data_IF_337041592121
#
_entry.id   IF_337041592121
#
_cell.length_a   1.000
_cell.length_b   1.000
_cell.length_c   1.000
_cell.angle_alpha   90.00
_cell.angle_beta   90.00
_cell.angle_gamma   90.00
#
_symmetry.space_group_name_H-M   'P 1'
#
loop_
_entity.id
_entity.type
_entity.pdbx_description
1 polymer ?
#
# COMPACT_ATOMS: atom_id res chain seq x y z
N UNK A 1 -81.46 -9.95 25.38
CA UNK A 1 -81.83 -8.68 24.24
C UNK A 1 -80.78 -9.15 23.25
N UNK A 2 -80.74 -9.97 22.13
CA UNK A 2 -81.67 -10.12 21.30
C UNK A 2 -80.91 -9.47 19.84
N UNK A 3 -79.99 -9.95 18.53
CA UNK A 3 -80.67 -10.88 17.71
C UNK A 3 -80.07 -10.66 16.59
N UNK A 4 -79.70 -11.94 16.01
CA UNK A 4 -78.98 -12.49 14.68
C UNK A 4 -79.10 -11.61 13.46
N UNK A 5 -78.26 -12.02 12.79
CA UNK A 5 -78.03 -12.90 11.64
C UNK A 5 -76.77 -12.90 11.01
N UNK A 6 -76.30 -14.19 10.01
CA UNK A 6 -76.71 -15.44 9.60
C UNK A 6 -76.93 -14.85 8.04
N UNK A 7 -76.19 -15.17 6.90
CA UNK A 7 -75.31 -16.36 6.35
C UNK A 7 -74.56 -15.84 4.88
N UNK A 8 -74.03 -16.98 4.26
CA UNK A 8 -73.00 -16.79 3.28
C UNK A 8 -72.81 -16.92 1.95
N UNK A 9 -71.69 -17.21 1.21
CA UNK A 9 -71.18 -17.79 -0.30
C UNK A 9 -70.80 -16.77 -0.93
N UNK A 10 -70.27 -17.30 -2.43
CA UNK A 10 -69.40 -18.56 -2.68
C UNK A 10 -68.85 -17.57 -3.93
N UNK A 11 -67.77 -18.28 -4.41
CA UNK A 11 -66.89 -18.69 -5.82
C UNK A 11 -67.20 -17.28 -6.89
N UNK A 12 -65.90 -17.04 -7.26
CA UNK A 12 -65.92 -16.56 -8.82
C UNK A 12 -64.46 -15.57 -9.32
N UNK A 13 -63.49 -16.84 -10.14
CA UNK A 13 -63.28 -16.26 -11.10
C UNK A 13 -63.62 -15.70 -12.23
N UNK A 14 -63.39 -14.97 -13.15
CA UNK A 14 -62.18 -14.96 -14.37
C UNK A 14 -61.87 -13.73 -15.21
N UNK A 15 -61.00 -14.24 -15.85
CA UNK A 15 -60.30 -13.64 -17.45
C UNK A 15 -60.27 -11.95 -17.74
N UNK A 16 -59.29 -12.45 -18.58
CA UNK A 16 -58.48 -11.54 -19.26
C UNK A 16 -59.96 -10.49 -20.09
N UNK A 17 -59.29 -8.90 -20.73
CA UNK A 17 -59.67 -8.84 -21.56
C UNK A 17 -58.74 -8.07 -22.40
N UNK A 18 -58.66 -7.87 -23.86
CA UNK A 18 -57.66 -7.57 -25.35
C UNK A 18 -58.22 -6.24 -25.53
N UNK A 19 -56.97 -5.45 -26.00
CA UNK A 19 -57.17 -4.01 -27.22
C UNK A 19 -58.07 -4.08 -27.84
N UNK A 20 -58.26 -3.01 -29.17
CA UNK A 20 -57.41 -2.28 -29.76
C UNK A 20 -57.40 -0.79 -29.81
N UNK A 21 -57.24 -0.45 -31.07
CA UNK A 21 -55.91 0.45 -31.72
C UNK A 21 -56.07 2.04 -32.11
N UNK A 22 -55.09 2.39 -32.66
CA UNK A 22 -55.40 3.30 -34.06
C UNK A 22 -53.60 3.79 -34.37
N UNK A 23 -53.66 3.73 -35.63
CA UNK A 23 -52.71 3.75 -36.85
C UNK A 23 -51.74 5.24 -36.75
N UNK A 24 -50.44 5.20 -37.02
CA UNK A 24 -49.65 4.67 -38.08
C UNK A 24 -49.45 6.45 -39.36
N UNK A 25 -48.77 6.36 -38.84
CA UNK A 25 -47.66 7.37 -40.45
C UNK A 25 -46.37 7.22 -40.52
N UNK A 26 -45.95 6.91 -41.37
CA UNK A 26 -44.22 6.78 -41.96
C UNK A 26 -43.40 7.93 -42.24
N UNK A 27 -42.50 7.85 -42.07
CA UNK A 27 -41.17 8.14 -43.02
C UNK A 27 -39.74 8.96 -42.86
N UNK A 28 -38.68 8.45 -42.87
CA UNK A 28 -37.26 9.15 -43.26
C UNK A 28 -36.32 8.43 -42.51
N UNK A 29 -35.54 7.89 -43.28
CA UNK A 29 -34.19 7.26 -43.34
C UNK A 29 -33.45 8.97 -43.61
N UNK A 30 -32.57 9.23 -42.84
CA UNK A 30 -30.67 8.78 -42.97
C UNK A 30 -29.78 10.00 -42.11
N UNK A 31 -28.37 9.36 -41.49
CA UNK A 31 -28.21 9.64 -40.72
C UNK A 31 -26.96 10.96 -40.26
N UNK A 32 -26.26 11.63 -38.93
CA UNK A 32 -25.24 12.42 -38.90
C UNK A 32 -25.53 13.73 -38.59
N UNK A 33 -25.65 13.97 -37.47
CA UNK A 33 -24.23 15.05 -36.91
C UNK A 33 -24.26 15.68 -35.33
N UNK A 34 -23.67 15.03 -34.55
CA UNK A 34 -22.72 15.65 -33.61
C UNK A 34 -23.72 15.32 -32.15
N UNK A 35 -22.93 14.77 -30.89
CA UNK A 35 -23.09 15.18 -29.59
C UNK A 35 -23.10 16.30 -29.49
N UNK A 36 -24.38 17.29 -28.95
CA UNK A 36 -24.74 18.14 -28.28
C UNK A 36 -23.54 18.18 -27.52
N UNK A 37 -22.43 19.51 -27.12
CA UNK A 37 -21.93 19.81 -25.86
C UNK A 37 -22.87 20.65 -24.78
N UNK A 38 -23.56 19.48 -24.41
CA UNK A 38 -24.39 19.95 -23.49
C UNK A 38 -23.19 20.31 -21.66
N UNK A 39 -23.58 21.24 -21.05
CA UNK A 39 -23.34 21.87 -20.33
C UNK A 39 -22.83 20.86 -19.10
N UNK A 40 -21.69 20.73 -18.61
CA UNK A 40 -21.25 20.48 -17.07
C UNK A 40 -21.92 20.85 -16.08
N UNK A 41 -23.51 20.73 -15.77
CA UNK A 41 -23.97 20.59 -14.38
C UNK A 41 -22.76 20.31 -13.41
N UNK A 42 -21.92 20.76 -12.40
CA UNK A 42 -21.62 21.03 -11.34
C UNK A 42 -22.45 20.13 -10.10
N UNK A 43 -22.63 18.72 -10.32
CA UNK A 43 -23.52 18.18 -9.09
C UNK A 43 -22.65 17.84 -7.86
N UNK A 44 -23.41 18.68 -7.29
CA UNK A 44 -23.45 18.57 -5.99
C UNK A 44 -23.18 16.79 -5.64
N UNK A 45 -22.21 16.17 -5.44
CA UNK A 45 -22.02 14.92 -5.52
C UNK A 45 -22.29 14.31 -4.40
N UNK A 46 -23.65 13.61 -4.22
CA UNK A 46 -24.16 12.82 -2.94
C UNK A 46 -23.11 11.98 -2.82
N UNK A 47 -23.24 11.47 -1.46
CA UNK A 47 -21.84 9.99 -1.07
C UNK A 47 -22.17 8.99 -2.08
N UNK A 48 -23.69 8.26 -2.13
CA UNK A 48 -24.01 7.53 -3.01
C UNK A 48 -23.25 7.68 -4.55
N UNK A 49 -23.91 8.76 -5.03
CA UNK A 49 -23.47 9.34 -6.67
C UNK A 49 -21.59 9.11 -6.75
N UNK A 50 -21.22 9.27 -5.26
CA UNK A 50 -19.63 9.34 -5.57
C UNK A 50 -19.10 7.76 -5.40
N UNK A 51 -20.00 6.76 -4.49
CA UNK A 51 -20.00 5.33 -4.33
C UNK A 51 -19.94 4.45 -5.84
N UNK A 52 -20.94 5.19 -6.23
CA UNK A 52 -21.29 4.43 -7.88
C UNK A 52 -20.58 5.24 -9.01
N UNK A 53 -19.77 6.20 -9.26
CA UNK A 53 -18.88 6.78 -9.49
C UNK A 53 -17.64 5.68 -9.37
N UNK A 54 -17.20 5.67 -7.95
CA UNK A 54 -15.90 4.88 -7.97
C UNK A 54 -16.23 3.27 -8.23
N UNK A 55 -17.02 2.64 -8.21
CA UNK A 55 -17.54 1.27 -8.60
C UNK A 55 -17.33 1.26 -10.50
N UNK A 56 -18.01 2.38 -10.55
CA UNK A 56 -17.89 2.36 -12.06
C UNK A 56 -16.32 2.77 -12.62
N UNK A 57 -15.58 3.39 -11.89
CA UNK A 57 -14.15 3.52 -12.77
C UNK A 57 -13.42 1.86 -11.98
N UNK A 58 -14.07 1.56 -11.63
CA UNK A 58 -12.99 0.01 -10.92
C UNK A 58 -13.41 -1.23 -11.65
N UNK A 59 -14.69 -0.68 -12.54
CA UNK A 59 -15.23 -1.79 -13.37
C UNK A 59 -14.23 -1.17 -14.72
N UNK A 60 -14.01 -0.04 -15.13
CA UNK A 60 -13.72 0.29 -16.10
C UNK A 60 -12.06 -0.14 -15.96
N UNK A 61 -11.53 0.03 -15.07
CA UNK A 61 -9.74 0.10 -14.76
C UNK A 61 -9.61 -1.43 -14.76
N UNK A 62 -10.85 -2.69 -14.39
CA UNK A 62 -10.68 -4.09 -14.27
C UNK A 62 -10.81 -4.64 -16.08
N UNK A 63 -11.59 -3.76 -16.70
CA UNK A 63 -11.92 -4.28 -18.29
C UNK A 63 -10.57 -3.52 -18.93
N UNK A 64 -9.85 -2.65 -18.62
CA UNK A 64 -8.82 -2.42 -19.42
C UNK A 64 -7.55 -3.24 -18.93
N UNK A 65 -7.60 -3.41 -17.95
CA UNK A 65 -6.49 -4.32 -16.84
C UNK A 65 -6.36 -6.01 -17.85
N UNK A 66 -7.81 -6.59 -17.80
CA UNK A 66 -8.15 -7.40 -18.80
C UNK A 66 -7.44 -7.38 -20.52
N UNK A 67 -8.15 -6.29 -20.80
CA UNK A 67 -7.85 -6.27 -22.44
C UNK A 67 -6.43 -5.85 -22.70
N UNK A 68 -5.54 -5.23 -21.76
CA UNK A 68 -4.40 -5.07 -22.15
C UNK A 68 -3.65 -6.54 -22.47
N UNK A 69 -3.26 -7.13 -23.23
CA UNK A 69 -2.42 -7.75 -24.44
C UNK A 69 -1.06 -7.87 -23.23
N UNK A 70 -1.17 -8.13 -22.26
CA UNK A 70 0.18 -8.26 -21.47
C UNK A 70 1.25 -8.95 -22.37
N UNK A 71 2.09 -7.90 -22.46
CA UNK A 71 3.26 -7.24 -23.41
C UNK A 71 4.65 -9.21 -22.73
N UNK A 72 4.04 -10.13 -22.78
CA UNK A 72 4.86 -11.46 -22.86
C UNK A 72 5.99 -11.11 -23.40
N UNK A 73 7.06 -11.18 -23.48
CA UNK A 73 8.45 -11.48 -23.99
C UNK A 73 8.33 -12.75 -24.83
N UNK A 74 7.64 -14.00 -24.13
CA UNK A 74 7.63 -15.12 -24.84
C UNK A 74 6.49 -15.10 -26.03
N UNK A 75 5.47 -14.70 -26.00
CA UNK A 75 4.36 -14.03 -27.12
C UNK A 75 5.31 -13.19 -28.48
N UNK A 76 6.28 -13.30 -28.13
CA UNK A 76 7.09 -12.43 -29.22
C UNK A 76 8.45 -13.40 -29.91
N UNK A 77 8.69 -14.10 -29.19
CA UNK A 77 9.86 -15.29 -29.69
C UNK A 77 9.01 -16.30 -30.66
N UNK A 78 9.11 -16.05 -31.93
CA UNK A 78 8.43 -17.15 -32.37
C UNK A 78 9.28 -18.42 -32.47
N UNK A 79 8.23 -19.39 -31.87
CA UNK A 79 8.54 -20.86 -32.03
C UNK A 79 9.82 -21.03 -33.14
N UNK A 80 11.13 -21.51 -33.09
CA UNK A 80 11.58 -21.89 -33.91
C UNK A 80 10.81 -23.18 -34.27
N UNK A 81 10.47 -23.30 -35.84
CA UNK A 81 9.87 -24.65 -36.80
C UNK A 81 10.47 -25.84 -35.89
N UNK A 82 9.81 -26.46 -36.05
CA UNK A 82 9.87 -27.71 -36.18
C UNK A 82 9.45 -28.37 -37.33
N UNK A 83 10.97 -28.23 -38.25
CA UNK A 83 11.18 -29.19 -39.27
C UNK A 83 10.46 -30.08 -39.58
N UNK A 84 9.38 -30.51 -40.37
CA UNK A 84 8.96 -31.79 -41.14
C UNK A 84 8.18 -31.26 -42.21
N UNK A 85 8.79 -31.07 -43.47
CA UNK A 85 7.46 -31.01 -44.38
C UNK A 85 8.08 -30.78 -45.78
N UNK A 86 9.05 -31.34 -46.52
CA UNK A 86 9.18 -31.58 -47.81
C UNK A 86 8.74 -30.36 -48.85
N UNK A 87 9.59 -29.73 -49.62
CA UNK A 87 9.63 -28.66 -50.48
C UNK A 87 10.52 -27.92 -50.88
N UNK A 88 11.17 -28.41 -51.79
CA UNK A 88 12.62 -28.20 -52.77
C UNK A 88 12.32 -26.75 -52.58
N UNK A 89 13.02 -25.44 -52.56
CA UNK A 89 13.85 -24.51 -53.73
C UNK A 89 13.59 -23.39 -52.64
N UNK A 90 13.87 -22.24 -51.82
CA UNK A 90 14.21 -21.03 -51.35
C UNK A 90 15.51 -21.14 -51.34
N UNK A 91 16.18 -19.52 -52.02
CA UNK A 91 17.47 -19.01 -52.07
C UNK A 91 17.87 -18.66 -50.66
N UNK A 92 18.86 -18.93 -50.02
CA UNK A 92 19.58 -18.91 -48.68
C UNK A 92 19.99 -17.27 -48.31
N UNK A 93 18.68 -16.37 -48.58
CA UNK A 93 18.24 -14.88 -48.37
C UNK A 93 18.07 -14.04 -47.80
N UNK A 94 17.09 -14.47 -46.93
CA UNK A 94 15.94 -14.25 -46.23
C UNK A 94 15.27 -14.88 -44.79
N UNK A 95 16.20 -15.28 -43.60
CA UNK A 95 16.44 -14.61 -42.68
C UNK A 95 15.99 -13.41 -42.36
N UNK A 96 14.51 -13.41 -42.13
CA UNK A 96 14.39 -12.03 -41.80
C UNK A 96 14.94 -11.84 -40.00
N UNK A 97 15.37 -10.48 -40.06
CA UNK A 97 15.93 -10.15 -39.06
C UNK A 97 15.06 -10.15 -37.99
N UNK A 98 15.82 -11.00 -36.94
CA UNK A 98 14.57 -11.06 -35.13
C UNK A 98 14.40 -9.99 -34.75
N UNK A 99 13.45 -9.75 -35.43
CA UNK A 99 12.62 -8.22 -35.17
C UNK A 99 11.64 -9.04 -33.27
N UNK A 100 11.63 -10.32 -33.13
CA UNK A 100 10.81 -10.52 -32.18
C UNK A 100 11.71 -10.65 -30.82
N UNK A 101 13.06 -11.11 -31.13
CA UNK A 101 14.35 -10.71 -29.78
C UNK A 101 14.22 -9.58 -29.56
N UNK A 102 14.10 -8.45 -30.63
CA UNK A 102 14.18 -6.98 -30.54
C UNK A 102 13.18 -6.06 -29.45
N UNK A 103 12.04 -7.06 -29.95
CA UNK A 103 10.84 -6.53 -29.13
C UNK A 103 10.66 -7.34 -28.11
N UNK A 104 11.33 -8.50 -27.70
CA UNK A 104 11.44 -9.12 -26.11
C UNK A 104 12.07 -8.69 -25.50
N UNK A 105 13.30 -8.50 -25.77
CA UNK A 105 14.29 -7.12 -25.42
C UNK A 105 13.75 -6.30 -24.59
N UNK A 106 12.94 -5.39 -25.51
CA UNK A 106 12.55 -4.32 -25.42
C UNK A 106 11.08 -4.22 -23.80
N UNK A 107 10.61 -5.24 -24.11
CA UNK A 107 9.69 -5.95 -23.07
C UNK A 107 10.16 -6.08 -21.68
N UNK A 108 11.09 -7.06 -21.70
CA UNK A 108 11.85 -7.35 -20.74
C UNK A 108 12.81 -6.06 -19.97
N UNK A 109 13.29 -4.80 -20.74
CA UNK A 109 13.90 -3.53 -20.38
C UNK A 109 12.96 -2.93 -19.74
N UNK A 110 11.43 -2.69 -20.35
CA UNK A 110 10.02 -2.11 -19.89
C UNK A 110 9.56 -2.53 -18.09
N UNK A 111 9.55 -3.99 -18.26
CA UNK A 111 9.78 -4.38 -17.27
C UNK A 111 10.70 -4.60 -16.25
N UNK A 112 11.72 -4.73 -16.28
CA UNK A 112 12.85 -3.82 -15.80
C UNK A 112 13.16 -2.79 -15.15
N UNK A 113 12.08 -1.60 -15.97
CA UNK A 113 12.01 0.31 -15.46
C UNK A 113 10.90 0.10 -14.78
N UNK A 114 9.85 -0.36 -15.08
CA UNK A 114 8.64 -0.84 -13.96
C UNK A 114 9.44 -0.98 -12.73
N UNK A 115 9.92 -1.91 -12.34
CA UNK A 115 10.55 -2.61 -11.14
C UNK A 115 11.10 -1.66 -10.57
N UNK A 116 11.94 -0.69 -11.08
CA UNK A 116 12.76 0.05 -10.55
C UNK A 116 11.61 1.24 -9.72
N UNK A 117 11.07 1.32 -10.56
CA UNK A 117 9.84 2.69 -10.78
C UNK A 117 9.62 2.58 -9.31
N UNK A 118 8.47 1.61 -9.58
CA UNK A 118 7.67 0.98 -8.19
C UNK A 118 8.36 1.27 -6.94
N UNK A 119 9.71 0.44 -6.94
CA UNK A 119 10.63 0.45 -5.65
C UNK A 119 11.01 2.10 -5.16
N UNK A 120 11.65 2.82 -6.18
CA UNK A 120 11.51 4.04 -6.25
C UNK A 120 10.69 4.88 -5.40
N UNK A 121 9.66 4.61 -5.58
CA UNK A 121 8.24 5.38 -5.59
C UNK A 121 7.53 4.64 -4.27
N UNK A 122 7.84 3.19 -3.81
CA UNK A 122 7.29 2.67 -2.36
C UNK A 122 8.61 3.24 -1.64
N UNK A 123 10.10 3.38 -1.86
CA UNK A 123 10.76 4.39 -0.93
C UNK A 123 10.68 5.98 -0.67
N UNK A 124 10.32 6.67 -1.78
CA UNK A 124 9.76 8.04 -1.55
C UNK A 124 8.59 8.10 -0.25
N UNK A 125 7.47 6.60 -0.62
CA UNK A 125 6.49 6.83 -0.11
C UNK A 125 6.47 7.11 1.69
N UNK A 126 7.55 5.65 1.88
CA UNK A 126 8.23 4.87 3.18
C UNK A 126 8.89 6.24 3.81
N UNK A 127 9.78 7.26 3.26
CA UNK A 127 10.58 8.25 3.59
C UNK A 127 9.64 9.39 4.12
N UNK A 128 8.17 9.41 2.96
CA UNK A 128 7.76 10.95 3.11
C UNK A 128 6.56 10.58 4.31
N UNK A 129 6.02 9.66 4.33
CA UNK A 129 5.26 9.11 5.77
C UNK A 129 6.05 9.00 6.88
N UNK A 130 7.06 8.45 7.33
CA UNK A 130 8.58 8.81 8.07
C UNK A 130 8.67 10.37 8.44
N UNK A 131 8.71 11.07 7.84
CA UNK A 131 9.09 12.74 7.39
C UNK A 131 7.56 13.25 8.29
N UNK A 132 6.12 12.77 7.86
CA UNK A 132 4.88 13.28 8.27
C UNK A 132 4.48 12.72 9.85
N UNK A 133 5.48 11.19 10.28
CA UNK A 133 5.28 10.71 11.45
C UNK A 133 6.07 11.66 12.58
N UNK A 134 7.48 12.04 12.12
CA UNK A 134 8.35 13.13 12.63
C UNK A 134 7.51 14.68 13.20
N UNK A 135 7.02 15.05 11.97
CA UNK A 135 6.24 15.76 12.50
C UNK A 135 4.97 16.32 13.04
N UNK A 136 4.47 14.65 13.08
CA UNK A 136 3.10 14.47 14.04
C UNK A 136 3.66 14.63 15.29
N UNK A 137 4.24 14.18 15.34
CA UNK A 137 5.01 13.82 17.10
C UNK A 137 5.68 15.10 17.48
N UNK A 138 6.76 15.84 16.74
CA UNK A 138 6.37 17.06 17.28
C UNK A 138 5.39 17.78 17.53
N UNK A 139 4.72 18.10 16.06
CA UNK A 139 3.13 18.68 16.74
C UNK A 139 2.60 18.35 18.14
N UNK A 140 2.49 17.35 18.59
CA UNK A 140 2.29 16.54 19.46
C UNK A 140 3.23 17.14 21.08
N UNK A 141 4.04 16.92 20.52
CA UNK A 141 4.97 17.43 21.87
C UNK A 141 4.80 18.79 22.12
N UNK A 142 4.79 20.21 21.07
CA UNK A 142 4.19 20.96 21.11
C UNK A 142 3.30 21.42 21.70
N UNK A 143 1.82 20.88 21.17
CA UNK A 143 0.67 20.80 22.16
C UNK A 143 0.69 20.72 23.26
N UNK A 144 1.27 19.51 24.10
CA UNK A 144 1.45 18.75 24.92
C UNK A 144 1.98 20.29 26.12
N UNK A 145 3.50 20.89 25.24
CA UNK A 145 3.68 22.19 26.17
C UNK A 145 2.94 22.84 26.55
N UNK A 146 1.91 23.52 25.28
CA UNK A 146 1.35 24.37 25.27
C UNK A 146 0.31 24.41 25.93
N UNK A 147 -0.50 23.13 26.08
CA UNK A 147 -1.40 23.22 27.30
C UNK A 147 -1.76 22.96 28.74
N UNK A 148 -0.10 21.67 28.74
CA UNK A 148 0.04 21.68 30.02
C UNK A 148 1.38 21.99 30.36
N UNK A 149 1.45 23.86 30.69
CA UNK A 149 2.54 24.58 30.80
C UNK A 149 3.89 24.05 32.00
N UNK A 150 2.72 23.48 32.98
CA UNK A 150 3.79 22.73 34.34
C UNK A 150 4.81 21.41 33.54
N UNK A 151 4.63 21.07 32.32
CA UNK A 151 5.83 20.80 31.78
C UNK A 151 7.11 21.48 31.42
N UNK A 152 6.96 22.30 30.64
CA UNK A 152 7.41 23.30 30.59
C UNK A 152 8.58 23.76 31.88
N UNK A 153 7.82 24.15 33.01
CA UNK A 153 9.12 24.24 34.21
C UNK A 153 9.71 23.22 34.48
N UNK A 154 9.59 22.16 34.06
CA UNK A 154 11.17 21.16 34.14
C UNK A 154 11.84 21.65 33.39
N UNK A 155 11.73 22.49 32.62
CA UNK A 155 12.65 23.35 31.60
C UNK A 155 13.49 24.35 31.95
N UNK A 156 12.92 25.09 33.03
CA UNK A 156 13.68 25.83 33.74
C UNK A 156 14.94 25.94 33.73
N UNK A 157 15.89 26.90 34.08
CA UNK A 157 17.12 27.07 33.75
C UNK A 157 17.82 26.71 35.67
N UNK A 158 16.41 26.73 36.70
CA UNK A 158 16.50 26.02 38.11
C UNK A 158 16.34 24.70 37.87
N UNK A 159 15.51 24.24 37.78
CA UNK A 159 15.04 22.82 37.61
C UNK A 159 16.55 21.73 37.00
N UNK A 160 17.15 22.65 35.33
CA UNK A 160 17.87 22.02 34.80
C UNK A 160 19.03 22.02 35.97
N UNK A 161 19.08 22.86 36.28
CA UNK A 161 20.58 22.87 37.07
C UNK A 161 20.53 21.75 38.19
N UNK A 162 19.39 21.86 39.33
CA UNK A 162 19.47 21.09 40.12
C UNK A 162 19.34 19.35 39.98
N UNK A 163 19.03 19.37 38.37
CA UNK A 163 18.76 17.88 38.00
C UNK A 163 20.05 17.82 37.16
N UNK A 164 21.03 19.01 37.10
CA UNK A 164 22.24 18.46 36.69
C UNK A 164 23.15 18.20 37.77
N UNK A 165 22.87 18.95 39.22
CA UNK A 165 23.59 18.38 40.33
C UNK A 165 23.62 17.21 40.94
N UNK A 166 21.90 16.78 41.02
CA UNK A 166 21.43 15.20 41.17
C UNK A 166 22.58 14.28 40.47
N UNK A 167 22.15 14.73 39.20
CA UNK A 167 22.76 13.59 38.42
C UNK A 167 24.49 13.63 38.49
N UNK A 168 24.89 14.44 38.77
CA UNK A 168 26.19 14.31 38.86
C UNK A 168 26.76 14.01 40.20
N UNK A 169 26.14 14.31 41.40
CA UNK A 169 26.17 13.49 42.63
C UNK A 169 26.11 11.87 42.66
N UNK A 170 25.08 11.73 41.82
CA UNK A 170 25.11 10.11 41.52
C UNK A 170 25.95 9.59 40.43
N UNK A 171 26.78 10.10 39.95
CA UNK A 171 27.37 9.82 38.80
C UNK A 171 29.08 9.55 40.05
N UNK A 172 29.66 10.76 40.82
CA UNK A 172 30.19 10.73 41.72
C UNK A 172 30.15 9.57 42.72
N UNK A 173 29.27 9.38 43.49
CA UNK A 173 28.54 8.29 44.29
C UNK A 173 29.05 6.84 43.45
N UNK A 174 28.72 6.76 42.18
CA UNK A 174 28.75 5.35 41.51
C UNK A 174 30.16 5.16 40.76
N UNK A 175 31.02 6.75 40.63
CA UNK A 175 32.39 6.49 40.61
C UNK A 175 33.38 5.79 42.21
N UNK A 176 33.08 6.76 42.85
CA UNK A 176 33.42 5.87 44.33
C UNK A 176 33.03 4.64 44.78
N UNK A 177 32.01 3.93 44.36
CA UNK A 177 31.49 2.86 44.29
C UNK A 177 32.16 1.60 43.22
N UNK A 178 32.26 2.06 42.15
CA UNK A 178 33.10 1.24 40.86
C UNK A 178 34.58 1.33 41.27
N UNK A 179 35.13 2.19 42.13
CA UNK A 179 36.77 2.30 42.49
C UNK A 179 37.41 1.37 43.37
N UNK A 180 35.73 1.24 44.34
CA UNK A 180 36.44 0.77 45.76
C UNK A 180 35.99 -1.06 45.35
N UNK A 181 34.69 -1.25 44.61
CA UNK A 181 34.74 -2.50 44.21
C UNK A 181 36.16 -2.92 42.97
N UNK A 182 36.88 -1.93 42.39
CA UNK A 182 37.49 -2.42 41.71
C UNK A 182 39.14 -2.47 42.75
N UNK A 183 39.05 -1.79 43.87
CA UNK A 183 40.01 -1.98 44.60
C UNK A 183 40.16 -3.69 44.91
N UNK A 184 38.87 -3.84 45.66
CA UNK A 184 38.64 -4.83 46.19
C UNK A 184 39.16 -6.27 45.31
N UNK A 185 38.55 -6.35 44.20
CA UNK A 185 38.56 -7.22 43.17
C UNK A 185 40.57 -7.18 43.12
N UNK A 186 41.48 -5.82 42.84
CA UNK A 186 42.80 -6.13 43.04
C UNK A 186 43.73 -6.80 43.82
N UNK A 187 42.94 -6.68 44.69
CA UNK A 187 43.10 -7.15 46.72
C UNK A 187 42.64 -8.61 46.23
N UNK A 188 41.81 -9.26 46.20
CA UNK A 188 41.35 -10.76 46.01
C UNK A 188 42.12 -11.62 45.22
N UNK A 189 42.53 -10.69 43.91
CA UNK A 189 43.28 -11.14 42.95
C UNK A 189 44.58 -11.29 43.24
N UNK A 190 45.51 -10.18 43.82
CA UNK A 190 46.72 -10.19 44.54
C UNK A 190 47.06 -11.48 45.57
N UNK A 191 45.77 -11.60 46.31
CA UNK A 191 45.83 -13.12 47.59
C UNK A 191 45.77 -14.14 46.40
N UNK A 192 44.86 -14.04 45.72
CA UNK A 192 44.98 -15.20 44.98
C UNK A 192 45.81 -15.65 44.15
N UNK A 193 46.78 -14.46 43.84
CA UNK A 193 48.45 -14.92 42.86
C UNK A 193 49.16 -15.21 44.10
N UNK A 194 49.28 -14.45 45.48
CA UNK A 194 50.14 -15.29 46.28
C UNK A 194 49.59 -16.92 47.03
N UNK A 195 48.34 -17.17 46.94
CA UNK A 195 48.01 -18.41 47.42
C UNK A 195 48.36 -19.54 46.66
N UNK A 196 47.97 -19.27 45.31
CA UNK A 196 48.77 -20.18 44.04
C UNK A 196 50.13 -19.71 43.73
N UNK A 197 50.90 -19.16 43.65
CA UNK A 197 52.38 -18.60 43.55
C UNK A 197 52.96 -20.11 45.11
N UNK A 198 52.44 -20.05 46.15
CA UNK A 198 52.56 -21.25 46.98
C UNK A 198 52.22 -22.25 46.62
N UNK A 199 51.35 -22.43 46.18
CA UNK A 199 50.64 -24.06 45.07
C UNK A 199 52.00 -24.66 44.34
N UNK A 200 52.60 -23.50 43.41
CA UNK A 200 53.28 -24.03 42.20
C UNK A 200 54.81 -23.71 42.14
N UNK A 201 55.42 -23.30 43.91
CA UNK A 201 56.87 -23.36 43.86
C UNK A 201 56.68 -24.36 44.72
N UNK A 202 55.50 -25.22 45.57
CA UNK A 202 55.56 -26.69 46.15
C UNK A 202 55.95 -28.00 45.19
N UNK A 203 55.74 -27.86 44.41
CA UNK A 203 55.55 -29.18 43.31
C UNK A 203 56.73 -29.43 42.43
N UNK A 204 57.57 -29.53 42.57
CA UNK A 204 59.07 -29.84 42.48
C UNK A 204 59.73 -30.46 43.57
#
# INVERSE_FOLDING_TARGET
MSAKHVQPGTSGQPDIETCPPVRRSQKGATPTSQPSLRGKKKSTATPTSLLCELMRLKAQQKYLECNQVKLNANNFLDDNDPDEGDGEDKPPGCRRPSSGTKVAGLINDIDRLKLELDDKLRKHHVAKRGQLQDMWHYMSTLKEDVFQPERLSLYTVNAVRERIIVLNGQLERLGLQNAKELEMLREEYKKLEQENGFVWKGSI
#
